data_IF_184247821157
#
_entry.id   IF_184247821157
#
_cell.length_a   1.000
_cell.length_b   1.000
_cell.length_c   1.000
_cell.angle_alpha   90.00
_cell.angle_beta   90.00
_cell.angle_gamma   90.00
#
_symmetry.space_group_name_H-M   'P 1'
#
loop_
_entity.id
_entity.type
_entity.pdbx_description
1 polymer ?
#
# COMPACT_ATOMS: atom_id res chain seq x y z
N UNK A 1 -11.37 -2.24 -19.25
CA UNK A 1 -10.04 -2.71 -20.11
C UNK A 1 -9.12 -3.84 -19.43
N UNK A 2 -8.96 -4.62 -20.23
CA UNK A 2 -8.23 -6.27 -19.92
C UNK A 2 -6.38 -5.83 -19.76
N UNK A 3 -6.19 -5.62 -18.20
CA UNK A 3 -5.14 -5.74 -18.20
C UNK A 3 -4.56 -7.34 -17.77
N UNK A 4 -3.47 -8.15 -17.89
CA UNK A 4 -2.82 -9.16 -17.70
C UNK A 4 -1.68 -8.86 -17.08
N UNK A 5 -2.08 -9.28 -15.60
CA UNK A 5 -0.74 -9.37 -14.45
C UNK A 5 -0.57 -10.70 -14.33
N UNK A 6 1.02 -10.97 -14.84
CA UNK A 6 1.73 -11.87 -14.30
C UNK A 6 2.50 -12.28 -13.30
N UNK A 7 1.39 -13.14 -12.53
CA UNK A 7 1.67 -13.97 -11.50
C UNK A 7 2.60 -15.59 -11.27
N UNK A 8 3.43 -15.93 -10.25
CA UNK A 8 3.66 -17.34 -10.19
C UNK A 8 2.54 -18.36 -9.90
N UNK A 9 2.45 -19.57 -10.34
CA UNK A 9 1.11 -20.57 -10.22
C UNK A 9 0.95 -20.23 -8.75
N UNK A 10 1.69 -20.31 -7.54
CA UNK A 10 1.43 -20.28 -5.71
C UNK A 10 0.73 -18.61 -5.70
N UNK A 11 1.17 -17.97 -6.45
CA UNK A 11 0.42 -16.61 -6.11
C UNK A 11 -1.43 -16.47 -6.86
N UNK A 12 -0.98 -16.90 -8.13
CA UNK A 12 -2.40 -17.02 -8.50
C UNK A 12 -3.59 -18.00 -8.18
N UNK A 13 -2.67 -19.15 -7.56
CA UNK A 13 -3.57 -20.01 -6.76
C UNK A 13 -4.02 -19.76 -5.60
N UNK A 14 -3.67 -19.00 -4.96
CA UNK A 14 -4.07 -17.88 -3.52
C UNK A 14 -4.69 -16.96 -3.40
N UNK A 15 -4.84 -16.66 -5.22
CA UNK A 15 -5.60 -15.22 -5.57
C UNK A 15 -6.89 -15.81 -5.62
N UNK A 16 -7.16 -17.01 -6.17
CA UNK A 16 -8.28 -17.52 -6.98
C UNK A 16 -9.16 -17.91 -5.15
N UNK A 17 -8.45 -18.92 -4.40
CA UNK A 17 -9.13 -19.33 -3.37
C UNK A 17 -9.57 -18.20 -2.17
N UNK A 18 -8.68 -17.01 -2.52
CA UNK A 18 -9.72 -15.29 -2.00
C UNK A 18 -10.45 -15.33 -2.67
N UNK A 19 -10.87 -15.36 -4.28
CA UNK A 19 -11.73 -14.97 -4.61
C UNK A 19 -12.95 -15.39 -4.59
N UNK A 20 -12.93 -16.89 -4.42
CA UNK A 20 -13.66 -18.06 -4.55
C UNK A 20 -14.65 -17.53 -2.77
N UNK A 21 -13.62 -17.45 -1.77
CA UNK A 21 -14.13 -17.28 -0.57
C UNK A 21 -14.26 -16.19 -0.48
N UNK A 22 -14.54 -14.97 -0.79
CA UNK A 22 -14.97 -13.95 -0.64
C UNK A 22 -15.87 -13.88 -1.71
N UNK A 23 -16.26 -14.06 -2.62
CA UNK A 23 -16.94 -14.23 -3.77
C UNK A 23 -17.21 -12.77 -4.50
N UNK A 24 -15.99 -12.21 -4.93
CA UNK A 24 -15.54 -11.86 -5.94
C UNK A 24 -14.44 -11.96 -6.93
N UNK A 25 -14.58 -11.22 -7.63
CA UNK A 25 -13.61 -11.82 -9.18
C UNK A 25 -11.82 -11.44 -8.30
N UNK A 26 -11.03 -11.81 -9.18
CA UNK A 26 -9.78 -12.41 -8.95
C UNK A 26 -9.03 -10.83 -9.37
N UNK A 27 -9.43 -10.10 -10.71
CA UNK A 27 -9.16 -8.97 -10.54
C UNK A 27 -9.54 -7.70 -9.41
N UNK A 28 -10.92 -7.80 -9.06
CA UNK A 28 -11.51 -6.50 -7.54
C UNK A 28 -10.51 -6.83 -6.72
N UNK A 29 -9.95 -8.29 -6.09
CA UNK A 29 -9.15 -8.38 -5.10
C UNK A 29 -7.95 -7.95 -5.47
N UNK A 30 -7.05 -8.28 -6.24
CA UNK A 30 -5.82 -7.52 -6.90
C UNK A 30 -5.95 -6.39 -6.69
N UNK A 31 -6.66 -5.57 -6.98
CA UNK A 31 -7.22 -3.57 -7.18
C UNK A 31 -7.20 -3.67 -6.05
N UNK A 32 -8.12 -4.00 -4.95
CA UNK A 32 -8.27 -4.21 -3.30
C UNK A 32 -6.62 -4.04 -2.72
N UNK A 33 -5.93 -5.20 -3.00
CA UNK A 33 -4.80 -5.67 -2.55
C UNK A 33 -3.69 -4.31 -2.50
N UNK A 34 -3.38 -3.65 -4.15
CA UNK A 34 -3.09 -2.53 -4.65
C UNK A 34 -3.20 -1.28 -3.71
N UNK A 35 -4.57 -1.16 -3.88
CA UNK A 35 -4.79 0.15 -2.97
C UNK A 35 -4.41 0.18 -1.63
N UNK A 36 -4.53 -0.61 -1.00
CA UNK A 36 -3.84 -1.21 0.57
C UNK A 36 -2.42 -1.28 0.73
N UNK A 37 -1.79 -1.34 -0.55
CA UNK A 37 -0.40 -1.51 -0.10
C UNK A 37 0.33 -0.42 -0.28
N UNK A 38 -0.69 0.95 -1.31
CA UNK A 38 -0.14 2.30 -1.53
C UNK A 38 -0.67 2.53 -0.32
N UNK A 39 -1.89 2.80 0.31
CA UNK A 39 -2.44 3.72 1.33
C UNK A 39 -1.58 3.19 2.96
N UNK A 40 -0.90 1.92 2.73
CA UNK A 40 -0.04 1.60 4.03
C UNK A 40 1.47 2.36 4.14
N UNK A 41 1.56 2.62 2.38
CA UNK A 41 3.04 3.30 1.85
C UNK A 41 2.95 4.78 2.44
N UNK A 42 1.50 5.40 2.20
CA UNK A 42 2.08 6.95 2.16
C UNK A 42 2.06 6.70 3.51
N UNK A 43 0.80 6.31 4.67
CA UNK A 43 0.66 6.33 6.32
C UNK A 43 2.12 5.84 6.67
N UNK A 44 2.93 4.92 6.36
CA UNK A 44 4.68 4.86 6.76
C UNK A 44 5.24 6.11 6.54
N UNK A 45 5.12 6.45 5.32
CA UNK A 45 5.69 8.10 4.50
C UNK A 45 5.41 9.59 5.23
N UNK A 46 4.03 9.39 6.06
CA UNK A 46 3.70 10.04 6.86
C UNK A 46 4.24 10.30 8.07
N UNK A 47 4.09 9.11 8.76
CA UNK A 47 4.35 8.82 10.12
C UNK A 47 5.86 9.07 9.97
N UNK A 48 6.68 8.57 9.26
CA UNK A 48 8.53 8.82 9.32
C UNK A 48 8.79 10.82 9.01
N UNK A 49 7.50 11.43 8.28
CA UNK A 49 7.88 12.50 8.23
C UNK A 49 7.62 13.16 9.25
N UNK A 50 6.45 13.02 9.92
CA UNK A 50 5.90 13.73 11.49
C UNK A 50 7.03 13.32 12.68
N UNK A 51 7.66 12.03 12.44
CA UNK A 51 8.66 12.07 13.27
C UNK A 51 10.49 12.73 13.36
N UNK A 52 10.74 12.66 12.19
CA UNK A 52 11.08 13.71 11.57
C UNK A 52 11.21 15.25 11.59
N UNK A 53 9.99 15.56 11.31
CA UNK A 53 9.42 17.16 11.89
C UNK A 53 9.21 17.23 13.30
N UNK A 54 9.22 16.06 14.04
CA UNK A 54 9.01 16.49 15.54
C UNK A 54 10.12 16.39 16.82
N UNK A 55 11.24 15.43 15.53
CA UNK A 55 12.42 15.59 16.88
C UNK A 55 13.24 16.58 16.17
N UNK A 56 13.00 17.42 15.15
CA UNK A 56 13.86 18.57 14.72
C UNK A 56 13.07 20.10 14.73
N UNK A 57 12.53 19.93 15.49
CA UNK A 57 11.36 21.09 15.44
C UNK A 57 12.29 22.33 16.19
N UNK A 58 13.04 22.35 16.99
CA UNK A 58 13.55 23.26 17.25
C UNK A 58 14.48 23.74 16.50
N UNK A 59 15.19 23.10 15.98
CA UNK A 59 16.16 22.84 14.75
C UNK A 59 15.90 23.77 13.48
N UNK A 60 14.36 23.60 12.72
CA UNK A 60 13.80 23.88 11.75
C UNK A 60 13.19 25.07 12.01
N UNK A 61 13.03 25.51 13.32
CA UNK A 61 12.25 26.63 13.76
C UNK A 61 13.59 27.84 13.65
N UNK A 62 14.96 27.22 14.19
CA UNK A 62 15.73 28.23 14.15
C UNK A 62 16.47 28.32 12.65
N UNK A 63 16.51 27.44 12.14
CA UNK A 63 17.00 27.83 10.78
C UNK A 63 15.80 28.47 9.63
N UNK A 64 14.32 28.34 9.89
CA UNK A 64 13.31 28.92 10.00
C UNK A 64 13.56 31.33 9.56
N UNK A 65 14.41 31.25 11.06
CA UNK A 65 14.44 32.91 10.88
C UNK A 65 15.75 33.22 10.09
#
# INVERSE_FOLDING_TARGET
MAMTLRLNDDDNAKLRDVAEREGRSMHEIAVAALREYFARHEEFRANQVRRFLAEDAELLELLSR
#
